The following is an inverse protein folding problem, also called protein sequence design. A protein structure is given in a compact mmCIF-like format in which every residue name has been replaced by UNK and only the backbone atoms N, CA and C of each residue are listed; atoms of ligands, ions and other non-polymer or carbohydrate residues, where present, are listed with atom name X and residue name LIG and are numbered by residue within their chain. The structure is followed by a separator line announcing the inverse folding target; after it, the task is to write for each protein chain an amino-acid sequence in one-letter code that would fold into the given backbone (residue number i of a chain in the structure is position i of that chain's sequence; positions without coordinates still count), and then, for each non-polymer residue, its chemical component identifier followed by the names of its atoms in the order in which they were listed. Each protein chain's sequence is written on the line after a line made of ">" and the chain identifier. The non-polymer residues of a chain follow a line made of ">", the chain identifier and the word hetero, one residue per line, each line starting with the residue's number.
data_IF_673664574810
#
_entry.id   IF_673664574810
#
_cell.length_a   1.000
_cell.length_b   1.000
_cell.length_c   1.000
_cell.angle_alpha   90.00
_cell.angle_beta   90.00
_cell.angle_gamma   90.00
#
_symmetry.space_group_name_H-M   'P 1'
#
loop_
_entity.id
_entity.type
_entity.pdbx_description
1 polymer ?
#
# COMPACT_ATOMS: atom_id res chain seq x y z
N UNK A 1 5.42 12.44 10.02
CA UNK A 1 4.14 13.40 8.98
C UNK A 1 3.73 12.62 8.24
N UNK A 2 3.76 12.41 6.92
CA UNK A 2 3.43 11.99 6.16
C UNK A 2 3.14 10.29 6.24
N UNK A 3 4.01 9.39 6.87
CA UNK A 3 3.98 8.37 6.96
C UNK A 3 3.18 8.18 8.30
N UNK A 4 3.31 8.75 8.77
CA UNK A 4 2.41 8.63 10.44
C UNK A 4 0.82 8.91 10.16
N UNK A 5 1.07 10.00 9.14
CA UNK A 5 -1.05 10.03 8.19
C UNK A 5 -1.36 8.84 8.27
N UNK A 6 -0.55 7.97 6.97
CA UNK A 6 -1.17 7.00 6.47
C UNK A 6 -1.05 5.89 7.06
N UNK A 7 -0.27 5.56 7.80
CA UNK A 7 -0.72 4.38 9.49
C UNK A 7 -1.71 5.12 9.77
N UNK A 8 -2.10 6.27 10.87
CA UNK A 8 -3.41 6.30 11.67
C UNK A 8 -4.35 6.02 10.37
N UNK A 9 -4.72 6.17 9.11
CA UNK A 9 -5.96 6.46 8.07
C UNK A 9 -5.97 4.89 8.15
N UNK A 10 -5.04 3.97 7.90
CA UNK A 10 -4.51 2.78 7.42
C UNK A 10 -5.29 1.71 8.29
N UNK A 11 -5.16 2.08 10.11
CA UNK A 11 -5.41 1.93 11.01
C UNK A 11 -7.07 1.95 11.32
N UNK A 12 -7.75 2.72 10.34
CA UNK A 12 -8.80 3.51 10.92
C UNK A 12 -9.99 2.79 9.34
N UNK A 13 -8.94 2.51 8.62
CA UNK A 13 -10.51 1.91 7.51
C UNK A 13 -10.72 0.87 7.71
N UNK A 14 -12.19 0.12 8.14
CA UNK A 14 -13.15 -1.03 8.24
C UNK A 14 -12.76 -1.91 7.61
N UNK A 15 -12.67 -3.32 7.83
CA UNK A 15 -12.17 -4.52 7.59
C UNK A 15 -13.08 -4.99 6.23
N UNK A 16 -14.43 -4.09 6.04
CA UNK A 16 -14.73 -4.29 5.05
C UNK A 16 -14.19 -3.53 3.90
N UNK A 17 -13.36 -3.01 3.78
CA UNK A 17 -12.79 -2.18 2.65
C UNK A 17 -11.59 -2.51 2.25
N UNK A 18 -10.58 -3.83 2.77
CA UNK A 18 -10.08 -4.10 2.75
C UNK A 18 -10.16 -5.11 1.23
N UNK A 19 -11.67 -5.08 1.35
CA UNK A 19 -11.91 -5.84 0.15
C UNK A 19 -11.67 -5.18 -1.25
N UNK A 20 -11.51 -4.18 -1.56
CA UNK A 20 -11.59 -2.74 -2.20
C UNK A 20 -10.50 -3.14 -3.20
N UNK A 21 -10.48 -3.47 -4.47
CA UNK A 21 -8.86 -3.69 -4.85
C UNK A 21 -8.33 -2.07 -4.89
N UNK A 22 -9.27 -0.94 -5.38
CA UNK A 22 -8.93 0.24 -5.85
C UNK A 22 -8.48 1.19 -4.37
N UNK A 23 -8.86 1.07 -3.00
CA UNK A 23 -8.73 1.34 -1.94
C UNK A 23 -7.25 0.80 -1.34
N UNK A 24 -7.57 -0.88 -1.60
CA UNK A 24 -5.70 -1.37 -1.42
C UNK A 24 -4.78 -0.72 -1.83
N UNK A 25 -5.11 -1.11 -3.78
CA UNK A 25 -4.27 -0.03 -4.68
C UNK A 25 -3.67 1.50 -4.16
N UNK A 26 -5.01 2.39 -3.69
CA UNK A 26 -4.31 3.66 -3.29
C UNK A 26 -3.49 3.55 -1.68
N UNK A 27 -3.82 2.49 -1.15
CA UNK A 27 -3.11 2.76 0.75
C UNK A 27 -2.00 1.82 -0.14
N UNK A 28 -1.54 1.39 -0.93
CA UNK A 28 -0.28 0.49 -1.41
C UNK A 28 0.44 1.49 -1.80
N UNK A 29 0.22 2.32 -2.98
CA UNK A 29 0.38 3.65 -3.54
C UNK A 29 1.29 4.75 -2.69
N UNK A 30 0.64 4.97 -1.25
CA UNK A 30 1.11 6.13 -0.40
C UNK A 30 1.96 5.33 0.81
N UNK A 31 1.75 3.96 0.79
CA UNK A 31 2.27 3.52 2.16
C UNK A 31 3.90 3.39 1.18
N UNK A 32 3.98 3.03 -0.18
CA UNK A 32 5.46 2.63 -0.48
C UNK A 32 5.81 4.13 -0.74
N UNK A 33 5.33 5.20 -1.39
CA UNK A 33 5.51 6.35 -0.93
C UNK A 33 6.04 7.05 -0.15
N UNK A 34 5.92 6.80 0.91
CA UNK A 34 6.14 7.51 2.27
C UNK A 34 7.09 6.35 2.76
N UNK A 35 8.23 5.64 2.02
CA UNK A 35 8.66 4.18 2.16
C UNK A 35 8.54 3.22 3.36
N UNK A 36 7.47 3.27 3.77
CA UNK A 36 7.35 1.72 4.67
C UNK A 36 6.37 0.88 3.59
N UNK A 37 7.95 0.23 3.35
CA UNK A 37 7.66 -1.13 2.16
C UNK A 37 6.95 -2.23 3.13
N UNK A 38 7.42 -2.14 3.97
CA UNK A 38 7.05 -3.55 5.19
C UNK A 38 5.71 -3.69 5.29
N UNK A 39 4.79 -2.36 5.86
CA UNK A 39 3.65 -2.26 5.76
C UNK A 39 3.01 -2.37 4.27
N UNK A 40 3.47 -2.11 2.84
CA UNK A 40 2.82 -2.18 2.18
C UNK A 40 2.91 -3.73 1.46
N UNK A 41 3.69 -4.26 1.72
CA UNK A 41 4.39 -5.73 1.27
C UNK A 41 3.09 -6.76 2.22
N UNK A 42 3.06 -6.62 3.38
CA UNK A 42 1.89 -6.97 4.34
C UNK A 42 0.69 -6.87 3.95
N UNK A 43 -0.03 -6.16 3.13
CA UNK A 43 -1.09 -5.47 2.70
C UNK A 43 -1.27 -6.16 1.77
N UNK A 44 -0.47 -6.35 0.74
CA UNK A 44 -0.46 -6.86 -0.66
C UNK A 44 -0.23 -8.47 -0.73
N UNK A 45 0.25 -8.80 0.42
CA UNK A 45 -0.07 -10.39 0.40
C UNK A 45 -1.10 -11.36 0.91
N UNK A 46 -1.70 -10.47 2.19
CA UNK A 46 -2.95 -10.37 2.89
C UNK A 46 -4.00 -10.29 1.75
N UNK A 47 -3.96 -9.27 0.82
CA UNK A 47 -5.09 -9.19 -0.05
C UNK A 47 -5.30 -10.43 -1.01
N UNK A 48 -6.72 -11.03 -0.75
CA UNK A 48 -7.23 -12.27 -1.45
C UNK A 48 -7.28 -12.14 -2.59
N UNK A 49 -7.76 -10.49 -3.47
CA UNK A 49 -7.62 -10.13 -4.99
C UNK A 49 -6.35 -9.32 -5.09
N UNK A 50 -5.31 -9.64 -6.02
CA UNK A 50 -4.75 -9.12 -6.42
C UNK A 50 -4.69 -8.57 -8.27
N UNK A 51 -5.20 -6.70 -8.28
CA UNK A 51 -5.05 -6.50 -9.73
C UNK A 51 -4.25 -6.03 -10.19
N UNK A 52 -4.27 -5.87 -11.32
CA UNK A 52 -2.73 -5.21 -11.90
C UNK A 52 -2.41 -3.81 -11.88
N UNK A 53 -3.07 -2.66 -11.36
CA UNK A 53 -2.93 -1.57 -10.55
C UNK A 53 -1.79 -2.01 -9.28
N UNK A 54 -2.56 -3.01 -8.51
CA UNK A 54 -1.45 -3.16 -6.87
C UNK A 54 0.03 -3.59 -7.59
N UNK A 55 -0.10 -4.32 -8.53
CA UNK A 55 1.24 -4.97 -9.09
C UNK A 55 1.87 -3.62 -9.39
N UNK A 56 1.75 -2.66 -10.49
CA UNK A 56 1.76 -1.36 -10.43
C UNK A 56 2.49 -0.21 -9.62
N UNK A 57 1.30 -0.37 -8.18
CA UNK A 57 1.81 0.40 -7.32
C UNK A 57 3.19 -0.46 -6.65
N UNK A 58 3.45 -1.38 -6.23
CA UNK A 58 4.18 -1.81 -5.55
C UNK A 58 5.78 -2.00 -6.36
N UNK A 59 5.79 -1.96 -7.73
CA UNK A 59 6.91 -1.85 -8.47
C UNK A 59 7.10 -0.80 -8.42
N UNK A 60 6.86 0.47 -8.69
CA UNK A 60 6.81 1.50 -8.55
C UNK A 60 7.49 2.23 -7.47
N UNK A 61 7.35 1.66 -5.93
CA UNK A 61 7.60 2.31 -5.02
C UNK A 61 8.91 1.77 -4.88
N UNK A 62 9.19 0.23 -5.48
CA UNK A 62 10.52 -0.71 -5.12
C UNK A 62 11.28 0.61 -6.31
N UNK A 63 11.22 0.76 -7.14
CA UNK A 63 12.15 1.74 -7.98
C UNK A 63 12.94 2.84 -7.18
N UNK A 64 12.00 2.71 -6.20
CA UNK A 64 12.20 4.55 -5.69
C UNK A 64 13.37 4.05 -4.30
N UNK A 65 13.63 3.02 -3.61
CA UNK A 65 13.78 2.37 -2.77
C UNK A 65 16.00 1.85 -3.27
N UNK A 66 15.44 1.03 -4.50
CA UNK A 66 16.47 0.76 -5.72
C UNK A 66 17.52 1.56 -5.87
N UNK A 67 17.10 2.85 -5.92
CA UNK A 67 17.90 4.23 -6.36
C UNK A 67 18.30 5.17 -5.63
N UNK A 68 18.22 4.74 -4.06
CA UNK A 68 19.03 5.57 -2.96
C UNK A 68 19.49 4.59 -2.39
#
# INVERSE_FOLDING_TARGET
>A
EALDLVKKTSKQIPESFYSNPRLLTSLLDALMKCGDVAHAESLFYSSKQKVLPMYGAMMKGLNHVFLL
#
